data_IF_880985763934
#
_entry.id   IF_880985763934
#
_cell.length_a   1.000
_cell.length_b   1.000
_cell.length_c   1.000
_cell.angle_alpha   90.00
_cell.angle_beta   90.00
_cell.angle_gamma   90.00
#
_symmetry.space_group_name_H-M   'P 1'
#
loop_
_entity.id
_entity.type
_entity.pdbx_description
1 polymer ?
#
# COMPACT_ATOMS: atom_id res chain seq x y z
N UNK A 1 -10.59 -14.66 17.24
CA UNK A 1 -9.16 -14.19 16.88
C UNK A 1 -8.99 -12.60 16.28
N UNK A 2 -8.73 -12.60 15.07
CA UNK A 2 -8.48 -10.93 14.73
C UNK A 2 -9.50 -10.43 15.17
N UNK A 3 -10.92 -10.69 15.38
CA UNK A 3 -11.86 -9.78 14.87
C UNK A 3 -11.91 -8.94 16.54
N UNK A 4 -11.30 -9.70 17.55
CA UNK A 4 -11.48 -9.37 19.01
C UNK A 4 -10.06 -8.51 19.15
N UNK A 5 -8.90 -8.52 18.59
CA UNK A 5 -7.82 -7.75 18.44
C UNK A 5 -8.21 -6.57 17.96
N UNK A 6 -9.27 -6.09 16.83
CA UNK A 6 -9.01 -4.98 16.09
C UNK A 6 -10.22 -4.00 17.13
N UNK A 7 -11.43 -5.42 17.72
CA UNK A 7 -12.21 -4.70 18.63
C UNK A 7 -11.51 -3.83 20.15
N UNK A 8 -10.25 -4.52 20.73
CA UNK A 8 -9.80 -4.07 21.52
C UNK A 8 -9.02 -2.66 20.93
N UNK A 9 -8.07 -2.68 20.03
CA UNK A 9 -7.21 -1.54 19.48
C UNK A 9 -7.73 -0.57 19.19
N UNK A 10 -9.46 -0.64 18.27
CA UNK A 10 -10.03 0.77 17.66
C UNK A 10 -10.65 1.13 19.47
N UNK A 11 -11.08 0.29 20.47
CA UNK A 11 -11.67 0.46 21.73
C UNK A 11 -10.36 1.70 22.75
N UNK A 12 -9.16 0.92 22.32
CA UNK A 12 -8.35 1.67 23.33
C UNK A 12 -7.86 2.82 22.50
N UNK A 13 -7.41 3.22 20.99
CA UNK A 13 -7.65 4.54 20.25
C UNK A 13 -8.69 4.84 21.07
N UNK A 14 -10.09 5.13 20.88
CA UNK A 14 -11.03 5.89 21.07
C UNK A 14 -10.85 6.23 22.59
N UNK A 15 -10.85 5.47 23.56
CA UNK A 15 -10.62 5.61 25.31
C UNK A 15 -9.41 6.37 24.98
N UNK A 16 -8.24 5.90 24.81
CA UNK A 16 -7.18 7.04 24.71
C UNK A 16 -7.27 9.05 24.13
N UNK A 17 -8.11 8.80 22.80
CA UNK A 17 -8.68 10.09 22.07
C UNK A 17 -9.78 10.49 23.39
N UNK A 18 -10.14 10.15 24.09
CA UNK A 18 -11.56 11.20 25.10
C UNK A 18 -10.87 11.35 26.23
N UNK A 19 -9.57 10.31 26.44
CA UNK A 19 -8.86 10.78 28.14
C UNK A 19 -7.99 12.21 27.96
N UNK A 20 -7.35 12.01 26.29
CA UNK A 20 -6.62 13.32 26.01
C UNK A 20 -7.75 14.71 25.83
N UNK A 21 -8.65 14.56 25.34
CA UNK A 21 -9.91 15.60 24.78
C UNK A 21 -9.82 15.85 26.56
N UNK A 22 -10.73 14.93 27.55
CA UNK A 22 -10.46 15.64 28.98
C UNK A 22 -9.56 16.41 29.56
N UNK A 23 -7.83 15.99 29.70
CA UNK A 23 -7.28 16.14 29.83
C UNK A 23 -6.91 17.93 29.87
N UNK A 24 -7.18 18.29 28.41
CA UNK A 24 -7.36 19.37 27.92
C UNK A 24 -8.28 20.77 28.12
N UNK A 25 -9.32 20.12 28.70
CA UNK A 25 -10.93 20.60 29.48
C UNK A 25 -10.83 20.77 30.55
N UNK A 26 -10.56 19.88 31.28
CA UNK A 26 -10.61 19.45 32.58
C UNK A 26 -9.90 18.25 33.21
N UNK A 27 -8.96 18.57 34.19
CA UNK A 27 -8.42 17.78 34.53
C UNK A 27 -8.89 16.88 35.56
N UNK A 28 -9.85 17.46 36.77
CA UNK A 28 -10.59 16.17 37.33
C UNK A 28 -11.23 15.41 36.72
N UNK A 29 -11.77 15.93 35.30
CA UNK A 29 -13.00 14.32 34.56
C UNK A 29 -11.94 13.86 34.18
N UNK A 30 -10.91 14.40 33.39
CA UNK A 30 -9.89 13.35 33.16
C UNK A 30 -9.50 12.53 34.45
N UNK A 31 -9.09 12.79 35.42
CA UNK A 31 -9.18 11.71 36.41
C UNK A 31 -10.06 10.58 36.65
N UNK A 32 -11.30 11.20 37.03
CA UNK A 32 -12.17 10.37 37.07
C UNK A 32 -12.88 9.56 35.69
N UNK A 33 -12.48 10.15 34.85
CA UNK A 33 -12.52 9.03 33.83
C UNK A 33 -11.49 7.88 33.59
N UNK A 34 -10.31 8.39 34.13
CA UNK A 34 -9.39 7.13 34.16
C UNK A 34 -9.48 6.08 35.20
N UNK A 35 -10.47 6.32 36.88
CA UNK A 35 -10.81 5.73 37.93
C UNK A 35 -12.02 4.98 37.63
N UNK A 36 -12.44 5.39 36.47
CA UNK A 36 -14.36 4.87 36.00
C UNK A 36 -13.46 3.45 35.01
N UNK A 37 -12.65 3.93 34.14
CA UNK A 37 -12.12 2.65 33.33
C UNK A 37 -11.96 1.66 34.12
N UNK A 38 -10.80 1.64 34.95
CA UNK A 38 -10.46 0.78 35.97
C UNK A 38 -11.28 -0.54 36.71
N UNK A 39 -12.74 0.77 37.58
CA UNK A 39 -13.52 0.05 38.04
C UNK A 39 -14.62 -0.14 37.75
N UNK A 40 -15.08 0.53 36.77
CA UNK A 40 -16.18 -0.06 36.07
C UNK A 40 -16.43 -0.98 35.19
N UNK A 41 -17.65 -1.65 35.11
CA UNK A 41 -17.56 -2.69 33.70
C UNK A 41 -17.81 -2.04 32.55
N UNK A 42 -16.68 -3.12 31.86
CA UNK A 42 -16.35 -2.00 30.57
C UNK A 42 -17.53 -1.57 29.53
N UNK A 43 -18.96 -2.53 29.48
CA UNK A 43 -20.22 -1.98 28.85
C UNK A 43 -20.67 -0.21 30.08
N UNK A 44 -20.58 -0.05 30.99
CA UNK A 44 -21.29 0.83 31.69
C UNK A 44 -20.36 1.94 31.55
N UNK A 45 -18.99 1.64 31.26
CA UNK A 45 -17.93 2.41 31.39
C UNK A 45 -18.04 3.34 29.90
N UNK A 46 -18.53 2.34 28.64
CA UNK A 46 -18.92 2.82 27.06
C UNK A 46 -20.38 3.59 27.20
N UNK A 47 -21.17 3.31 27.95
CA UNK A 47 -22.15 3.96 27.98
C UNK A 47 -22.52 5.28 28.63
N UNK A 48 -21.46 5.30 29.91
CA UNK A 48 -21.11 6.77 30.41
C UNK A 48 -20.20 7.45 29.54
N UNK A 49 -19.62 7.60 29.26
CA UNK A 49 -18.45 8.65 28.16
C UNK A 49 -18.80 8.66 26.90
N UNK A 50 -19.28 7.86 26.08
CA UNK A 50 -19.93 7.44 24.43
C UNK A 50 -20.89 7.87 24.26
N UNK A 51 -21.53 8.54 23.92
CA UNK A 51 -23.06 8.68 22.86
C UNK A 51 -23.22 9.03 21.53
N UNK A 52 -24.33 8.57 20.75
CA UNK A 52 -24.79 8.77 19.74
C UNK A 52 -23.39 7.76 18.83
N UNK A 53 -22.98 8.73 17.83
CA UNK A 53 -22.14 8.10 16.70
C UNK A 53 -20.97 7.32 17.45
N UNK A 54 -20.88 8.08 18.41
CA UNK A 54 -19.06 7.65 18.67
C UNK A 54 -19.52 6.15 19.46
N UNK A 55 -20.50 5.34 19.96
CA UNK A 55 -20.67 4.47 20.28
C UNK A 55 -20.50 3.44 18.97
N UNK A 56 -20.81 4.20 18.24
CA UNK A 56 -20.76 3.06 16.20
C UNK A 56 -19.58 3.09 16.51
N UNK A 57 -18.97 4.07 16.42
CA UNK A 57 -17.48 4.05 16.00
C UNK A 57 -16.58 3.32 17.17
N UNK A 58 -16.61 3.06 18.48
CA UNK A 58 -16.21 2.15 19.15
C UNK A 58 -16.38 0.80 19.23
N UNK A 59 -17.50 0.54 18.69
CA UNK A 59 -18.34 -0.52 18.63
C UNK A 59 -17.98 -1.43 16.92
N UNK A 60 -17.24 -0.54 16.34
CA UNK A 60 -16.80 -0.73 14.57
C UNK A 60 -16.08 -1.93 14.55
N UNK A 61 -16.47 -3.17 13.81
CA UNK A 61 -16.12 -4.55 14.18
C UNK A 61 -15.74 -4.42 12.92
N UNK A 62 -14.75 -5.28 12.74
CA UNK A 62 -14.60 -5.83 10.63
C UNK A 62 -14.96 -7.01 11.20
N UNK A 63 -16.66 -6.92 10.83
CA UNK A 63 -17.72 -8.28 11.18
C UNK A 63 -17.44 -9.30 9.76
N UNK A 64 -17.37 -10.53 10.42
CA UNK A 64 -16.97 -11.71 9.32
C UNK A 64 -17.91 -11.12 7.83
N UNK A 65 -18.87 -10.64 7.86
CA UNK A 65 -19.72 -10.07 6.57
C UNK A 65 -18.96 -8.43 6.21
N UNK A 66 -18.56 -7.97 6.78
CA UNK A 66 -17.79 -6.78 6.24
C UNK A 66 -16.27 -7.61 5.36
N UNK A 67 -15.64 -8.57 6.34
CA UNK A 67 -14.68 -8.98 6.15
C UNK A 67 -14.87 -9.60 4.41
N UNK A 68 -15.95 -10.68 4.45
CA UNK A 68 -16.38 -11.47 3.27
C UNK A 68 -16.86 -9.73 2.15
N UNK A 69 -16.98 -9.05 2.74
CA UNK A 69 -17.68 -7.80 1.63
C UNK A 69 -16.22 -7.68 1.23
N UNK A 70 -14.96 -6.98 1.84
CA UNK A 70 -13.89 -6.17 1.41
C UNK A 70 -13.29 -7.37 0.66
N UNK A 71 -12.82 -8.63 1.30
CA UNK A 71 -11.81 -9.54 0.80
C UNK A 71 -12.28 -10.84 -0.25
N UNK A 72 -13.75 -11.48 0.17
CA UNK A 72 -14.24 -12.53 -0.20
C UNK A 72 -14.35 -12.81 -2.05
N UNK A 73 -13.80 -11.40 -2.81
CA UNK A 73 -14.27 -12.00 -4.27
C UNK A 73 -12.27 -12.07 -4.47
N UNK A 74 -11.51 -12.31 -3.81
CA UNK A 74 -9.98 -12.06 -3.71
C UNK A 74 -9.64 -13.90 -4.48
N UNK A 75 -8.89 -13.54 -6.06
CA UNK A 75 -8.25 -14.77 -5.83
C UNK A 75 -7.27 -15.53 -4.43
N UNK A 76 -6.86 -17.07 -4.33
CA UNK A 76 -6.09 -17.45 -3.88
C UNK A 76 -4.95 -16.34 -3.36
N UNK A 77 -4.37 -16.82 -4.94
CA UNK A 77 -3.13 -15.59 -4.92
C UNK A 77 -3.14 -14.48 -4.27
N UNK A 78 -4.20 -14.01 -4.84
CA UNK A 78 -4.16 -12.22 -4.50
C UNK A 78 -4.57 -12.19 -2.51
N UNK A 79 -4.74 -13.15 -2.08
CA UNK A 79 -5.32 -13.28 -0.78
C UNK A 79 -3.82 -13.83 -0.15
N UNK A 80 -3.34 -14.85 -0.40
CA UNK A 80 -1.96 -14.89 -0.12
C UNK A 80 -0.61 -13.45 0.35
N UNK A 81 -1.05 -12.84 -0.96
CA UNK A 81 0.13 -11.76 -0.72
C UNK A 81 -0.52 -10.31 -0.09
N UNK A 82 -2.12 -10.87 0.04
CA UNK A 82 -2.27 -9.39 1.08
C UNK A 82 -2.22 -10.23 2.92
N UNK A 83 -2.50 -11.34 2.39
CA UNK A 83 -2.10 -12.26 3.94
C UNK A 83 -0.57 -11.86 4.78
N UNK A 84 -0.13 -11.71 3.59
CA UNK A 84 0.97 -11.57 4.05
C UNK A 84 1.57 -10.27 5.14
N UNK A 85 2.03 -10.98 6.20
CA UNK A 85 2.45 -9.48 7.77
C UNK A 85 3.48 -9.87 8.11
N UNK A 86 4.21 -10.81 7.60
CA UNK A 86 5.66 -10.95 8.40
C UNK A 86 6.93 -10.76 6.97
N UNK A 87 6.72 -10.52 6.09
CA UNK A 87 7.79 -10.17 5.12
C UNK A 87 7.80 -8.82 4.84
N UNK A 88 9.52 -8.89 5.23
CA UNK A 88 9.85 -7.35 5.45
C UNK A 88 9.88 -6.32 4.10
N UNK A 89 9.95 -7.77 2.72
CA UNK A 89 9.68 -7.23 1.46
C UNK A 89 8.90 -7.93 0.36
N UNK A 90 7.96 -7.66 -0.03
CA UNK A 90 6.84 -8.21 -0.95
C UNK A 90 7.48 -7.53 -1.77
N UNK A 91 7.29 -8.80 -3.20
CA UNK A 91 7.76 -8.22 -4.35
C UNK A 91 6.75 -9.03 -5.83
N UNK A 92 5.81 -8.45 -6.33
CA UNK A 92 4.81 -9.29 -6.98
C UNK A 92 5.64 -8.63 -8.36
N UNK A 93 5.43 -9.73 -9.49
CA UNK A 93 5.58 -9.65 -10.82
C UNK A 93 4.09 -10.20 -11.10
N UNK A 94 3.54 -9.38 -11.79
CA UNK A 94 2.04 -9.58 -12.08
C UNK A 94 1.75 -8.95 -13.69
N UNK A 95 1.40 -10.01 -14.29
CA UNK A 95 1.36 -10.20 -15.44
C UNK A 95 0.23 -9.07 -15.99
N UNK A 96 -0.23 -8.99 -16.96
CA UNK A 96 -1.28 -8.01 -17.67
C UNK A 96 -2.62 -8.46 -17.47
N UNK A 97 -3.31 -7.38 -16.80
CA UNK A 97 -4.90 -8.03 -16.07
C UNK A 97 -5.16 -8.76 -15.39
N UNK A 98 -4.15 -9.32 -14.17
CA UNK A 98 -4.03 -9.94 -13.25
C UNK A 98 -4.60 -9.31 -12.09
N UNK A 99 -4.65 -7.99 -12.34
CA UNK A 99 -5.74 -7.38 -10.91
C UNK A 99 -4.12 -6.55 -10.44
N UNK A 100 -3.66 -6.09 -10.56
CA UNK A 100 -2.61 -5.73 -9.66
C UNK A 100 -2.84 -4.37 -9.37
N UNK A 101 -4.06 -3.42 -9.49
CA UNK A 101 -4.15 -2.30 -8.54
C UNK A 101 -5.24 -2.68 -7.74
N UNK A 102 -6.06 -3.77 -7.84
CA UNK A 102 -6.77 -4.34 -7.39
C UNK A 102 -6.40 -4.99 -5.54
N UNK A 103 -4.85 -5.50 -5.72
CA UNK A 103 -4.39 -6.42 -5.19
C UNK A 103 -3.62 -5.42 -4.15
N UNK A 104 -3.29 -3.91 -4.65
CA UNK A 104 -2.62 -2.90 -3.90
C UNK A 104 -3.38 -1.91 -2.96
N UNK A 105 -4.60 -1.68 -3.79
CA UNK A 105 -5.86 -1.34 -2.96
C UNK A 105 -6.51 -2.22 -1.59
N UNK A 106 -6.52 -3.30 -2.02
CA UNK A 106 -7.01 -4.27 -0.76
C UNK A 106 -5.63 -4.40 0.23
N UNK A 107 -4.67 -4.24 -0.31
CA UNK A 107 -3.15 -4.72 0.76
C UNK A 107 -3.43 -3.61 1.66
N UNK A 108 -3.44 -2.00 1.02
CA UNK A 108 -3.19 -0.64 1.46
C UNK A 108 -4.76 -0.74 2.52
N UNK A 109 -6.01 -1.31 2.46
CA UNK A 109 -7.21 -2.01 3.31
C UNK A 109 -6.78 -2.37 4.50
N UNK A 110 -6.02 -3.82 3.88
CA UNK A 110 -5.73 -4.78 4.76
C UNK A 110 -4.49 -4.11 5.63
N UNK A 111 -3.66 -3.37 5.53
CA UNK A 111 -2.70 -2.37 6.45
C UNK A 111 -3.65 -2.05 7.09
N UNK A 112 -4.38 -0.77 7.24
CA UNK A 112 -5.48 0.04 7.49
C UNK A 112 -6.15 -0.49 8.61
N UNK A 113 -7.11 -1.51 8.17
CA UNK A 113 -8.17 -2.27 8.69
C UNK A 113 -7.75 -3.51 10.13
N UNK A 114 -6.86 -4.09 9.38
CA UNK A 114 -6.21 -5.48 9.73
C UNK A 114 -4.78 -5.68 10.37
N UNK A 115 -3.66 -4.93 9.92
CA UNK A 115 -2.65 -4.58 10.87
C UNK A 115 -2.31 -3.57 11.69
N UNK A 116 -2.99 -2.50 11.73
CA UNK A 116 -2.91 -1.61 13.01
C UNK A 116 -2.41 -0.72 12.00
N UNK A 117 -2.12 -0.39 11.26
CA UNK A 117 -0.95 0.53 10.44
C UNK A 117 -1.69 1.83 10.11
N UNK A 118 -1.23 3.39 10.94
CA UNK A 118 -1.57 4.51 10.56
C UNK A 118 -1.06 4.90 9.57
N UNK A 119 -2.41 5.60 9.43
CA UNK A 119 -2.41 6.21 7.91
C UNK A 119 -1.31 7.15 7.21
N UNK A 120 -0.56 8.03 8.44
CA UNK A 120 0.58 8.34 8.56
C UNK A 120 1.76 8.07 8.41
N UNK A 121 1.56 6.50 8.70
CA UNK A 121 3.01 5.67 8.94
C UNK A 121 3.17 4.84 7.23
N UNK A 122 1.67 5.12 6.35
CA UNK A 122 1.86 4.38 5.22
C UNK A 122 2.35 5.73 3.74
N UNK A 123 3.24 5.20 2.76
CA UNK A 123 3.44 5.86 1.86
C UNK A 123 3.43 5.50 0.95
N UNK A 124 2.54 5.37 -0.54
CA UNK A 124 2.77 4.81 -1.92
C UNK A 124 2.97 5.78 -2.77
N UNK A 125 3.71 5.42 -3.33
CA UNK A 125 4.68 6.09 -4.53
C UNK A 125 3.96 5.63 -6.35
N UNK A 126 3.94 6.23 -7.16
CA UNK A 126 3.56 5.59 -8.42
C UNK A 126 3.65 6.87 -9.37
N UNK A 127 4.07 6.18 -10.57
CA UNK A 127 4.87 7.45 -11.40
C UNK A 127 3.95 8.43 -12.03
N UNK A 128 2.53 8.00 -11.63
CA UNK A 128 1.98 8.80 -12.23
C UNK A 128 0.62 9.56 -11.51
N UNK A 129 0.71 10.83 -11.61
CA UNK A 129 -0.54 11.60 -10.91
C UNK A 129 -2.04 10.76 -11.88
N UNK A 130 -1.97 10.62 -12.84
CA UNK A 130 -3.49 9.83 -12.94
C UNK A 130 -3.46 8.67 -11.67
N UNK A 131 -2.49 7.98 -11.97
CA UNK A 131 -2.52 6.39 -11.06
C UNK A 131 -2.96 6.81 -9.86
N UNK A 132 -2.06 7.46 -9.30
CA UNK A 132 -2.29 8.30 -7.54
C UNK A 132 -3.51 8.72 -7.40
N UNK A 133 -4.30 9.31 -8.26
CA UNK A 133 -5.58 9.76 -8.32
C UNK A 133 -6.47 8.42 -7.89
N UNK A 134 -6.56 7.49 -9.68
CA UNK A 134 -7.25 6.81 -9.42
C UNK A 134 -7.22 5.35 -7.74
N UNK A 135 -5.71 5.12 -7.71
CA UNK A 135 -5.90 4.35 -6.41
C UNK A 135 -6.35 5.18 -5.28
N UNK A 136 -6.02 6.54 -5.12
CA UNK A 136 -6.93 7.52 -4.09
C UNK A 136 -8.74 7.05 -4.04
N UNK A 137 -9.37 7.02 -5.15
CA UNK A 137 -10.67 6.64 -5.65
C UNK A 137 -10.83 5.82 -5.15
N UNK A 138 -10.44 4.71 -5.73
CA UNK A 138 -10.67 3.13 -5.55
C UNK A 138 -10.54 2.44 -4.36
N UNK A 139 -9.53 3.58 -3.50
CA UNK A 139 -9.35 2.96 -1.70
C UNK A 139 -10.33 3.55 -1.06
N UNK A 140 -11.02 5.22 -1.46
CA UNK A 140 -11.97 5.69 -0.80
C UNK A 140 -13.80 5.10 -1.05
N UNK A 141 -13.50 3.86 -2.30
CA UNK A 141 -15.08 3.31 -2.27
C UNK A 141 -14.90 2.21 -1.55
N UNK A 142 -13.28 1.59 -1.17
CA UNK A 142 -13.27 0.57 -0.60
C UNK A 142 -13.44 0.15 1.06
N UNK A 143 -12.44 1.84 1.66
CA UNK A 143 -12.71 2.40 2.82
C UNK A 143 -13.51 3.51 3.37
N UNK A 144 -13.36 4.41 2.49
CA UNK A 144 -14.42 5.57 2.46
C UNK A 144 -13.20 6.75 3.18
N UNK A 145 -13.87 7.45 3.80
CA UNK A 145 -13.44 8.59 4.29
C UNK A 145 -11.94 8.45 4.74
N UNK A 146 -11.25 7.36 5.21
CA UNK A 146 -10.24 7.41 5.85
C UNK A 146 -9.51 6.91 4.60
N UNK A 147 -9.53 6.58 3.52
CA UNK A 147 -8.93 7.10 2.43
C UNK A 147 -7.94 8.53 1.79
N UNK A 148 -8.57 9.90 2.54
CA UNK A 148 -8.31 10.73 2.31
C UNK A 148 -6.79 11.06 3.12
N UNK A 149 -6.64 10.31 4.12
CA UNK A 149 -5.32 10.60 4.70
C UNK A 149 -4.07 9.50 4.41
N UNK A 150 -4.48 8.59 3.50
CA UNK A 150 -3.79 7.94 3.17
C UNK A 150 -2.51 8.67 1.83
N UNK A 151 -0.89 8.92 2.40
CA UNK A 151 -0.86 9.57 1.29
C UNK A 151 0.19 8.95 0.09
N UNK A 152 -0.40 9.12 -0.92
CA UNK A 152 -0.36 8.46 -2.22
C UNK A 152 0.58 9.47 -3.00
N UNK A 153 1.32 9.54 -3.61
CA UNK A 153 2.23 10.57 -4.50
C UNK A 153 3.12 10.14 -5.55
N UNK A 154 3.19 10.90 -6.34
CA UNK A 154 4.57 10.69 -7.49
C UNK A 154 5.65 10.86 -6.56
N UNK A 155 6.79 9.53 -7.10
CA UNK A 155 8.50 9.78 -6.84
C UNK A 155 8.60 11.25 -6.71
N UNK A 156 8.39 12.02 -7.81
CA UNK A 156 9.26 13.54 -7.68
C UNK A 156 8.22 14.64 -6.96
N UNK A 157 6.74 14.24 -6.81
CA UNK A 157 5.61 15.10 -5.59
C UNK A 157 6.22 14.64 -4.51
N UNK A 158 6.88 13.43 -3.97
CA UNK A 158 6.99 12.69 -2.61
C UNK A 158 7.99 14.24 -2.12
N UNK A 159 9.39 13.76 -3.37
CA UNK A 159 10.71 14.54 -3.07
C UNK A 159 10.86 15.98 -2.91
N UNK A 160 9.75 16.57 -3.71
CA UNK A 160 9.37 18.25 -3.66
C UNK A 160 8.51 18.44 -2.24
N UNK A 161 8.10 17.46 -2.20
CA UNK A 161 7.74 18.15 -0.55
C UNK A 161 8.38 17.68 1.38
N UNK A 162 9.74 16.98 0.55
CA UNK A 162 10.75 16.68 1.80
C UNK A 162 11.48 17.69 1.40
N UNK A 163 11.85 18.28 -0.05
CA UNK A 163 12.88 19.72 0.03
C UNK A 163 12.30 20.98 0.40
N UNK A 164 10.93 20.63 0.92
CA UNK A 164 9.94 22.39 1.32
C UNK A 164 9.90 22.87 0.03
N UNK A 165 9.97 22.88 -1.12
CA UNK A 165 9.96 23.31 -2.33
C UNK A 165 8.50 23.24 -2.92
N UNK A 166 8.01 24.00 -3.62
CA UNK A 166 6.69 24.15 -5.08
C UNK A 166 7.59 23.80 -5.81
N UNK A 167 7.08 22.63 -6.29
CA UNK A 167 7.66 22.18 -7.90
C UNK A 167 7.36 23.02 -9.32
N UNK A 168 8.59 23.62 -9.52
CA UNK A 168 9.05 24.03 -11.43
C UNK A 168 9.29 23.34 -12.52
N UNK A 169 8.33 22.75 -13.50
CA UNK A 169 8.77 22.16 -14.58
C UNK A 169 10.49 22.25 -14.77
N UNK A 170 10.96 23.33 -14.45
CA UNK A 170 12.23 23.23 -14.60
C UNK A 170 13.03 22.58 -13.53
N UNK A 171 13.04 22.61 -12.42
CA UNK A 171 13.76 21.94 -11.25
C UNK A 171 13.85 20.51 -11.16
N UNK A 172 12.78 19.45 -11.95
CA UNK A 172 12.30 18.33 -11.74
C UNK A 172 13.74 17.14 -12.17
N UNK A 173 14.60 17.78 -12.98
CA UNK A 173 15.62 16.60 -13.06
C UNK A 173 16.51 15.98 -12.12
N UNK A 174 16.64 16.76 -10.67
CA UNK A 174 17.88 16.39 -9.91
C UNK A 174 17.24 16.34 -8.44
N UNK A 175 15.48 16.23 -8.53
CA UNK A 175 15.04 16.76 -7.25
C UNK A 175 15.28 14.78 -6.41
N UNK A 176 14.76 14.11 -7.50
CA UNK A 176 15.28 12.83 -6.47
C UNK A 176 16.57 12.31 -5.76
N UNK A 177 17.49 12.54 -6.95
CA UNK A 177 18.67 12.78 -6.36
C UNK A 177 19.32 13.35 -5.10
N UNK A 178 18.55 15.10 -4.96
CA UNK A 178 18.95 16.29 -4.20
C UNK A 178 17.98 15.23 -2.92
N UNK A 179 16.67 14.60 -3.43
CA UNK A 179 15.69 14.20 -1.74
C UNK A 179 16.49 13.23 -1.22
N UNK A 180 17.18 12.19 -1.55
CA UNK A 180 18.50 11.17 -1.84
C UNK A 180 19.03 11.53 -0.80
N UNK A 181 20.29 12.72 -1.00
CA UNK A 181 21.29 12.46 -0.69
C UNK A 181 21.10 13.53 1.05
N UNK A 182 19.90 14.47 0.78
CA UNK A 182 19.60 15.30 1.99
C UNK A 182 19.09 14.05 2.88
N UNK A 183 18.34 12.88 2.74
CA UNK A 183 18.23 12.09 3.71
C UNK A 183 18.96 11.04 3.86
N UNK A 184 20.19 10.36 3.16
CA UNK A 184 21.37 10.03 3.99
C UNK A 184 22.64 11.18 4.52
N UNK A 185 22.15 11.98 3.97
CA UNK A 185 22.61 13.18 5.32
C UNK A 185 22.24 13.46 6.77
N UNK A 186 20.85 12.79 6.61
CA UNK A 186 19.89 13.42 7.96
C UNK A 186 19.35 14.89 8.21
N UNK A 187 19.47 15.40 7.19
CA UNK A 187 18.60 16.86 7.04
C UNK A 187 17.19 16.95 7.23
N UNK A 188 16.60 15.50 6.62
CA UNK A 188 15.28 15.91 6.15
C UNK A 188 14.43 15.61 7.73
N UNK A 189 13.44 15.73 7.94
CA UNK A 189 12.81 16.08 9.24
C UNK A 189 12.62 14.55 9.41
N UNK A 190 12.59 13.63 10.67
CA UNK A 190 11.94 12.19 11.17
C UNK A 190 10.76 12.28 10.74
N UNK A 191 9.73 12.95 11.11
CA UNK A 191 8.09 12.46 11.13
C UNK A 191 7.88 12.54 9.28
N UNK A 192 8.42 13.14 8.27
CA UNK A 192 8.62 13.15 6.95
C UNK A 192 8.79 11.88 6.09
N UNK A 193 9.97 11.35 6.60
CA UNK A 193 10.45 9.83 6.47
C UNK A 193 10.56 8.91 7.45
N UNK A 194 9.75 8.81 8.45
CA UNK A 194 9.11 7.57 9.70
C UNK A 194 8.31 7.09 8.97
N UNK A 195 8.31 6.85 7.91
CA UNK A 195 7.26 5.42 7.86
C UNK A 195 7.56 3.97 7.54
N UNK A 196 6.31 3.44 8.03
CA UNK A 196 6.59 2.02 8.61
C UNK A 196 6.33 0.99 7.12
N UNK A 197 5.68 1.67 6.23
CA UNK A 197 4.75 1.34 4.89
C UNK A 197 5.34 1.49 3.88
N UNK A 198 6.49 1.40 3.06
CA UNK A 198 6.04 1.64 1.36
C UNK A 198 5.73 0.66 0.89
N UNK A 199 4.71 1.51 -0.48
CA UNK A 199 3.86 0.58 -1.69
C UNK A 199 4.66 1.36 -2.67
N UNK A 200 4.81 0.91 -3.58
CA UNK A 200 5.37 1.15 -5.17
C UNK A 200 4.44 0.09 -6.38
N UNK A 201 3.99 1.15 -6.78
CA UNK A 201 3.14 0.71 -8.29
C UNK A 201 3.89 0.99 -9.59
N UNK A 202 3.97 -0.29 -10.32
CA UNK A 202 5.13 -0.22 -11.30
C UNK A 202 5.71 -0.75 -11.36
N UNK A 203 6.81 -0.90 -10.03
CA UNK A 203 8.21 -1.27 -10.21
C UNK A 203 9.29 -1.30 -11.12
N UNK A 204 8.27 -1.97 -12.06
CA UNK A 204 9.98 -2.11 -13.13
C UNK A 204 10.00 -0.95 -13.94
N UNK A 205 9.39 0.43 -13.79
CA UNK A 205 9.42 1.45 -14.48
C UNK A 205 10.69 2.75 -13.88
N UNK A 206 11.02 1.92 -12.34
CA UNK A 206 11.84 2.41 -11.74
C UNK A 206 13.01 2.90 -11.34
N UNK A 207 13.85 4.25 -11.94
CA UNK A 207 15.14 4.95 -12.25
C UNK A 207 16.30 4.50 -11.52
N UNK A 208 17.00 4.70 -11.82
CA UNK A 208 18.49 4.65 -10.92
C UNK A 208 18.05 5.49 -9.61
N UNK A 209 17.43 6.35 -9.81
CA UNK A 209 17.64 7.58 -8.81
C UNK A 209 16.45 7.42 -7.96
N UNK A 210 15.18 6.45 -8.42
CA UNK A 210 13.82 6.42 -7.76
C UNK A 210 14.68 5.39 -6.93
N UNK A 211 15.15 4.16 -7.02
CA UNK A 211 15.83 2.76 -6.49
C UNK A 211 16.64 3.52 -5.25
N UNK A 212 17.65 4.23 -5.33
CA UNK A 212 18.38 5.05 -4.25
C UNK A 212 17.54 5.50 -3.81
N UNK A 213 16.28 6.16 -3.97
CA UNK A 213 15.64 7.20 -2.72
C UNK A 213 15.08 5.80 -1.95
N UNK A 214 13.90 4.48 -2.61
CA UNK A 214 13.92 3.57 -2.07
C UNK A 214 14.76 2.99 -1.26
N UNK A 215 16.39 2.86 -1.19
CA UNK A 215 16.84 2.16 -0.40
C UNK A 215 17.33 3.23 0.70
N UNK A 216 17.21 4.92 0.15
CA UNK A 216 17.74 5.52 1.38
C UNK A 216 16.86 5.37 2.65
N UNK A 217 15.55 5.24 1.92
CA UNK A 217 14.26 5.52 3.00
C UNK A 217 14.69 4.33 4.07
N UNK A 218 14.27 3.08 3.41
CA UNK A 218 14.86 2.00 3.87
C UNK A 218 15.95 1.37 4.83
N UNK A 219 16.82 2.05 4.20
CA UNK A 219 17.92 2.38 5.27
C UNK A 219 17.42 3.04 6.54
N UNK A 220 17.12 4.00 6.43
CA UNK A 220 17.01 5.07 7.26
C UNK A 220 15.50 4.64 8.34
N UNK A 221 14.67 3.61 8.15
CA UNK A 221 14.35 2.75 9.06
C UNK A 221 14.17 1.39 8.80
N UNK A 222 15.38 0.79 9.45
CA UNK A 222 14.71 -0.27 9.37
C UNK A 222 13.56 -1.48 9.87
N UNK A 223 12.40 -1.03 10.15
CA UNK A 223 11.26 -1.59 10.56
C UNK A 223 10.66 -1.64 9.35
N UNK A 224 10.95 -0.59 8.37
CA UNK A 224 10.07 -0.57 7.19
C UNK A 224 9.65 -1.25 6.10
N UNK A 225 8.61 -1.77 6.03
CA UNK A 225 8.20 -3.14 5.43
C UNK A 225 7.63 -2.77 3.91
N UNK A 226 8.32 -2.87 2.94
CA UNK A 226 8.41 -2.59 1.52
C UNK A 226 7.20 -3.49 0.82
N UNK A 227 6.10 -3.39 -0.45
CA UNK A 227 5.66 -3.70 -1.37
C UNK A 227 5.76 -2.95 -2.62
N UNK A 228 6.57 -4.00 -3.59
CA UNK A 228 6.84 -3.70 -4.88
C UNK A 228 6.08 -4.59 -5.80
N UNK A 229 5.30 -4.00 -6.36
CA UNK A 229 4.21 -4.63 -7.78
C UNK A 229 4.50 -4.04 -8.67
N UNK A 230 4.65 -4.99 -9.85
CA UNK A 230 5.16 -4.18 -11.79
C UNK A 230 5.03 -5.60 -12.10
N UNK A 231 5.57 -5.71 -13.37
CA UNK A 231 5.14 -6.21 -14.79
C UNK A 231 6.74 -5.96 -15.14
N UNK A 232 7.64 -6.48 -14.94
CA UNK A 232 9.05 -6.64 -15.33
C UNK A 232 8.71 -6.98 -17.09
N UNK A 233 7.42 -7.68 -18.15
CA UNK A 233 7.46 -7.94 -19.14
C UNK A 233 6.84 -6.68 -20.02
N UNK A 234 6.63 -5.50 -19.10
CA UNK A 234 6.06 -4.40 -19.67
C UNK A 234 7.00 -3.20 -19.44
N UNK A 235 8.19 -3.33 -19.35
CA UNK A 235 9.09 -2.35 -19.17
C UNK A 235 9.63 -1.87 -20.35
N UNK A 236 8.82 -0.29 -21.07
CA UNK A 236 8.69 0.41 -22.39
C UNK A 236 9.48 1.51 -22.07
N UNK A 237 9.90 1.45 -20.74
CA UNK A 237 10.65 3.03 -20.56
C UNK A 237 12.06 2.49 -20.01
N UNK A 238 12.63 1.86 -20.64
CA UNK A 238 14.57 1.99 -20.62
C UNK A 238 14.74 2.85 -21.16
N UNK A 239 14.51 3.76 -22.43
CA UNK A 239 14.95 4.73 -22.90
C UNK A 239 14.78 6.19 -22.09
N UNK A 240 14.10 6.17 -21.28
CA UNK A 240 14.22 7.16 -19.65
C UNK A 240 15.05 7.50 -18.72
N UNK A 241 15.71 5.44 -18.75
CA UNK A 241 16.60 5.39 -17.40
C UNK A 241 15.86 4.52 -16.93
N UNK A 242 14.11 3.66 -16.63
CA UNK A 242 14.08 2.53 -15.83
C UNK A 242 14.42 1.50 -16.56
N UNK A 243 14.23 0.07 -15.09
CA UNK A 243 15.14 -0.74 -15.73
C UNK A 243 14.45 -1.72 -14.62
N UNK A 244 13.56 -2.47 -15.15
CA UNK A 244 13.43 -3.65 -14.35
C UNK A 244 14.35 -4.52 -13.91
N UNK A 245 15.47 -4.74 -13.91
CA UNK A 245 16.48 -4.84 -13.11
C UNK A 245 16.46 -4.52 -11.33
N UNK A 246 15.85 -3.32 -11.34
CA UNK A 246 15.79 -2.47 -10.02
C UNK A 246 14.84 -3.73 -9.05
N UNK A 247 13.50 -3.89 -9.53
CA UNK A 247 12.64 -4.74 -8.94
C UNK A 247 13.11 -6.33 -8.56
N UNK A 248 14.08 -6.48 -9.52
CA UNK A 248 14.87 -7.86 -9.79
C UNK A 248 15.62 -7.78 -7.90
N UNK A 249 16.47 -6.75 -8.06
CA UNK A 249 17.02 -6.74 -6.58
C UNK A 249 16.65 -6.43 -5.61
N UNK A 250 15.28 -6.11 -5.75
CA UNK A 250 14.52 -6.11 -4.48
C UNK A 250 13.65 -7.34 -3.88
N UNK A 251 13.93 -8.47 -4.99
CA UNK A 251 13.98 -9.86 -4.19
C UNK A 251 14.88 -10.36 -3.49
N UNK A 252 16.13 -9.84 -3.73
CA UNK A 252 17.46 -10.37 -2.71
C UNK A 252 17.46 -9.54 -1.67
N UNK A 253 16.40 -8.52 -1.17
CA UNK A 253 16.61 -8.04 0.23
C UNK A 253 16.05 -8.84 1.23
N UNK A 254 17.11 -8.70 2.64
CA UNK A 254 16.76 -9.77 3.54
C UNK A 254 15.45 -9.21 3.94
N UNK A 255 14.72 -10.56 4.41
CA UNK A 255 13.33 -10.74 4.71
C UNK A 255 12.25 -10.56 3.27
N UNK A 256 13.22 -10.67 2.11
CA UNK A 256 12.42 -10.62 0.87
C UNK A 256 11.27 -11.39 0.40
N UNK A 257 9.96 -11.74 -0.01
CA UNK A 257 9.25 -12.59 -0.37
C UNK A 257 8.66 -12.39 -1.98
N UNK A 258 8.81 -13.33 -3.08
CA UNK A 258 8.64 -13.30 -3.81
C UNK A 258 6.79 -13.73 -4.45
N UNK A 259 6.01 -13.20 -5.20
CA UNK A 259 5.06 -13.82 -5.70
C UNK A 259 4.70 -13.44 -7.07
N UNK A 260 4.62 -14.39 -7.46
CA UNK A 260 4.00 -14.46 -9.32
C UNK A 260 2.43 -14.10 -9.23
N UNK A 261 1.64 -12.75 -10.05
CA UNK A 261 0.34 -13.40 -10.51
C UNK A 261 -0.07 -13.67 -11.71
N UNK A 262 -0.42 -14.42 -12.26
CA UNK A 262 -0.35 -14.94 -13.42
C UNK A 262 -2.02 -14.92 -13.83
N UNK A 263 -2.58 -14.89 -13.10
CA UNK A 263 -4.24 -14.96 -13.48
C UNK A 263 -4.47 -13.97 -14.30
N UNK A 264 -5.23 -13.72 -15.63
CA UNK A 264 -5.94 -12.72 -16.42
C UNK A 264 -7.19 -12.72 -16.59
N UNK A 265 -7.75 -11.83 -15.50
CA UNK A 265 -9.51 -11.37 -15.49
C UNK A 265 -9.59 -10.41 -16.72
N UNK A 266 -8.55 -9.85 -17.70
CA UNK A 266 -8.87 -9.08 -18.85
C UNK A 266 -9.42 -9.31 -20.15
N UNK A 267 -8.07 -10.36 -20.26
CA UNK A 267 -8.25 -10.50 -21.98
C UNK A 267 -8.41 -12.47 -22.18
N UNK A 268 -8.71 -12.83 -23.35
CA UNK A 268 -10.25 -13.77 -23.80
C UNK A 268 -8.70 -14.55 -23.50
N UNK A 269 -8.59 -16.14 -23.74
CA UNK A 269 -8.11 -17.13 -23.88
C UNK A 269 -6.95 -16.81 -24.73
N UNK A 270 -7.85 -17.12 -26.23
CA UNK A 270 -6.46 -16.54 -27.53
C UNK A 270 -5.92 -15.60 -27.77
N UNK A 271 -5.65 -14.65 -26.57
CA UNK A 271 -4.58 -13.08 -26.89
C UNK A 271 -4.08 -13.15 -25.97
N UNK A 272 -4.28 -14.06 -24.47
CA UNK A 272 -3.27 -14.72 -23.39
C UNK A 272 -2.32 -16.17 -24.22
N UNK A 273 -2.74 -16.70 -24.90
CA UNK A 273 -1.60 -17.48 -25.40
C UNK A 273 -0.91 -17.21 -26.22
N UNK A 274 -1.25 -16.09 -27.34
CA UNK A 274 -0.65 -15.53 -28.14
C UNK A 274 0.31 -14.71 -27.33
N UNK A 275 0.28 -13.84 -26.29
CA UNK A 275 1.15 -13.21 -25.91
C UNK A 275 2.03 -13.74 -24.85
N UNK A 276 1.68 -15.18 -24.39
CA UNK A 276 2.56 -16.13 -23.63
C UNK A 276 3.27 -16.62 -24.54
N UNK A 277 3.03 -17.06 -25.79
CA UNK A 277 4.21 -17.38 -26.81
C UNK A 277 5.39 -15.77 -26.66
N UNK A 278 4.46 -15.12 -27.32
CA UNK A 278 5.14 -13.65 -28.08
C UNK A 278 6.50 -13.38 -26.85
N UNK A 279 6.08 -13.34 -24.99
CA UNK A 279 7.05 -13.05 -24.55
C UNK A 279 8.43 -14.00 -23.99
N UNK A 280 8.09 -15.12 -24.74
CA UNK A 280 9.73 -16.03 -24.49
C UNK A 280 10.61 -15.79 -25.61
N UNK A 281 10.50 -14.39 -26.40
CA UNK A 281 11.86 -13.86 -26.75
C UNK A 281 12.48 -12.99 -25.50
N UNK A 282 11.68 -13.24 -24.90
CA UNK A 282 12.38 -11.86 -23.48
C UNK A 282 13.32 -12.77 -23.15
N UNK A 283 14.71 -12.11 -22.77
CA UNK A 283 15.92 -12.99 -22.24
C UNK A 283 15.70 -13.09 -21.14
N UNK A 284 15.72 -12.26 -19.98
CA UNK A 284 15.00 -12.27 -18.30
C UNK A 284 14.00 -11.68 -18.00
N UNK A 285 12.93 -12.74 -17.63
CA UNK A 285 11.71 -11.91 -17.33
C UNK A 285 11.75 -13.47 -15.61
N UNK A 286 11.46 -12.48 -14.45
CA UNK A 286 10.77 -12.67 -13.28
C UNK A 286 9.84 -13.70 -13.02
N UNK A 287 8.62 -13.76 -14.53
CA UNK A 287 7.30 -14.35 -14.34
C UNK A 287 8.27 -15.57 -15.35
N UNK A 288 8.17 -16.79 -14.43
CA UNK A 288 8.65 -18.40 -14.60
C UNK A 288 7.11 -19.31 -15.28
N UNK A 289 6.09 -19.09 -14.87
CA UNK A 289 4.61 -19.53 -14.81
C UNK A 289 3.87 -18.65 -15.93
N UNK A 290 3.53 -19.69 -17.06
CA UNK A 290 2.56 -18.82 -18.40
C UNK A 290 1.17 -18.07 -17.59
N UNK A 291 0.85 -17.04 -18.11
CA UNK A 291 -0.63 -15.83 -17.78
C UNK A 291 -1.54 -17.30 -18.16
N UNK A 292 -2.50 -17.41 -17.30
CA UNK A 292 -3.93 -18.15 -17.32
C UNK A 292 -5.10 -17.25 -17.69
N UNK A 293 -5.36 -16.97 -18.67
CA UNK A 293 -7.23 -16.33 -18.82
C UNK A 293 -7.78 -16.97 -18.03
N UNK A 294 -8.75 -16.21 -17.16
CA UNK A 294 -9.89 -16.55 -16.05
C UNK A 294 -11.04 -16.36 -17.18
N UNK A 295 -10.92 -15.81 -18.56
CA UNK A 295 -12.29 -15.38 -18.91
C UNK A 295 -12.43 -16.97 -20.43
N UNK A 296 -13.64 -17.30 -19.81
CA UNK A 296 -14.52 -18.08 -20.54
C UNK A 296 -14.85 -17.83 -22.21
N UNK A 297 -14.43 -16.54 -22.59
CA UNK A 297 -15.10 -15.83 -23.78
C UNK A 297 -13.63 -16.26 -25.20
N UNK A 298 -14.39 -16.63 -26.04
CA UNK A 298 -13.10 -17.08 -27.18
C UNK A 298 -12.83 -15.06 -27.44
N UNK A 299 -11.88 -15.33 -27.88
CA UNK A 299 -11.02 -14.11 -28.30
C UNK A 299 -10.33 -14.37 -30.25
N UNK A 300 -10.67 -13.37 -30.74
CA UNK A 300 -9.76 -13.32 -31.74
C UNK A 300 -8.33 -12.56 -32.30
N UNK A 301 -7.38 -13.22 -32.71
CA UNK A 301 -6.16 -12.57 -33.25
C UNK A 301 -5.66 -12.85 -34.95
N UNK A 302 -5.98 -11.39 -35.32
CA UNK A 302 -5.30 -11.65 -37.00
C UNK A 302 -4.18 -10.27 -36.96
N UNK A 303 -3.40 -10.71 -38.39
CA UNK A 303 -2.49 -10.02 -38.93
C UNK A 303 -3.24 -8.99 -39.99
N UNK A 304 -2.95 -7.79 -40.23
CA UNK A 304 -3.71 -6.97 -41.42
C UNK A 304 -2.20 -6.69 -41.78
N UNK A 305 -1.77 -6.77 -43.39
CA UNK A 305 -0.74 -6.46 -44.06
C UNK A 305 -1.49 -4.97 -44.54
#
# INVERSE_FOLDING_TARGET
MLNEFYKQKIQQVHIVGEYANLMVRDYNSALQYVQDYFQMDYKKFITKYFKGERVSEIQRNLTPQKYKQLFGQLSKRQMEIISDKDSRCIVVAAGPGSGKTRVLVHKLASLLLLEDVKHEQLLMLTFSRAAATEFKQRLMELIGNAAHFVEIKTFHSYCFDLLGRVGNLEDTKNVVAEATEMINQGEVEPNKIGKTVLVIDEAQDMSTDEYKLVKALMTNNEEMRMIAVGDDDQNIYEFRGSNSEYMHRLTKEPGSKFFEMTENYRSAHHLVNFANEFVKSIGKRMKSTPITSMRKENGWVGVTY
#
